data_IF_060307464512
#
_entry.id   IF_060307464512
#
_cell.length_a   1.000
_cell.length_b   1.000
_cell.length_c   1.000
_cell.angle_alpha   90.00
_cell.angle_beta   90.00
_cell.angle_gamma   90.00
#
_symmetry.space_group_name_H-M   'P 1'
#
loop_
_entity.id
_entity.type
_entity.pdbx_description
1 polymer ?
#
# COMPACT_ATOMS: atom_id res chain seq x y z
N UNK A 1 11.07 -17.39 -0.42
CA UNK A 1 11.56 -17.35 1.19
C UNK A 1 12.46 -15.80 0.99
N UNK A 2 12.81 -15.01 1.94
CA UNK A 2 13.42 -14.02 2.57
C UNK A 2 14.73 -13.97 1.17
N UNK A 3 15.58 -15.38 1.70
CA UNK A 3 16.58 -15.38 0.60
C UNK A 3 16.51 -15.06 -0.67
N UNK A 4 15.75 -15.77 -1.21
CA UNK A 4 15.34 -15.47 -3.02
C UNK A 4 14.79 -14.05 -2.82
N UNK A 5 14.14 -13.05 -2.05
CA UNK A 5 13.55 -12.05 -2.57
C UNK A 5 14.73 -11.07 -3.07
N UNK A 6 15.84 -11.45 -1.75
CA UNK A 6 17.40 -10.65 -1.25
C UNK A 6 18.10 -10.81 -2.64
N UNK A 7 18.24 -12.14 -3.58
CA UNK A 7 18.89 -12.24 -4.53
C UNK A 7 18.34 -11.23 -6.05
N UNK A 8 17.09 -11.10 -6.12
CA UNK A 8 16.85 -11.05 -7.22
C UNK A 8 17.43 -9.14 -6.72
N UNK A 9 16.77 -8.87 -5.93
CA UNK A 9 17.16 -7.05 -5.11
C UNK A 9 18.73 -7.24 -5.54
N UNK A 10 19.47 -8.00 -5.01
CA UNK A 10 20.78 -7.78 -4.98
C UNK A 10 21.55 -7.65 -6.83
N UNK A 11 20.54 -8.61 -7.32
CA UNK A 11 20.60 -8.41 -8.85
C UNK A 11 20.55 -7.47 -9.70
N UNK A 12 19.79 -6.43 -9.48
CA UNK A 12 18.49 -5.67 -9.57
C UNK A 12 17.70 -6.01 -10.90
N UNK A 13 17.22 -7.37 -10.39
CA UNK A 13 16.86 -8.09 -11.22
C UNK A 13 14.86 -8.10 -11.20
N UNK A 14 14.57 -6.74 -12.01
CA UNK A 14 12.98 -6.45 -11.97
C UNK A 14 12.20 -7.69 -12.74
N UNK A 15 12.52 -8.06 -13.41
CA UNK A 15 11.81 -9.51 -14.22
C UNK A 15 11.36 -10.48 -13.43
N UNK A 16 12.78 -10.85 -13.01
CA UNK A 16 12.57 -12.10 -11.97
C UNK A 16 12.36 -11.62 -10.91
N UNK A 17 11.69 -11.07 -10.42
CA UNK A 17 11.51 -10.36 -8.77
C UNK A 17 9.73 -10.64 -8.84
N UNK A 18 9.59 -9.92 -10.53
CA UNK A 18 8.09 -9.76 -10.50
C UNK A 18 7.22 -11.20 -10.85
N UNK A 19 8.35 -11.82 -11.94
CA UNK A 19 7.39 -12.82 -12.11
C UNK A 19 7.66 -13.88 -11.13
N UNK A 20 8.57 -14.19 -10.08
CA UNK A 20 8.72 -14.67 -8.47
C UNK A 20 7.39 -14.14 -7.73
N UNK A 21 7.44 -13.15 -7.59
CA UNK A 21 6.35 -12.67 -7.05
C UNK A 21 4.76 -13.11 -7.30
N UNK A 22 4.38 -12.59 -8.76
CA UNK A 22 2.95 -13.11 -9.34
C UNK A 22 3.10 -14.69 -9.18
N UNK A 23 4.00 -15.54 -9.86
CA UNK A 23 3.94 -17.16 -9.97
C UNK A 23 3.14 -17.67 -8.37
N UNK A 24 4.25 -16.75 -7.19
CA UNK A 24 4.08 -16.99 -5.66
C UNK A 24 2.79 -16.68 -5.03
N UNK A 25 1.92 -15.79 -5.78
CA UNK A 25 0.51 -15.32 -5.38
C UNK A 25 -0.86 -15.71 -6.21
N UNK A 26 -0.21 -16.51 -7.03
CA UNK A 26 -1.19 -17.28 -8.52
C UNK A 26 -1.51 -16.16 -8.81
N UNK A 27 -0.97 -15.05 -9.70
CA UNK A 27 -1.20 -14.21 -10.25
C UNK A 27 -0.58 -13.89 -11.65
N UNK A 28 0.00 -14.73 -12.47
CA UNK A 28 0.70 -15.17 -13.14
C UNK A 28 0.45 -14.98 -14.16
N UNK A 29 -0.85 -16.00 -14.89
CA UNK A 29 -2.31 -16.13 -15.74
C UNK A 29 -2.68 -15.33 -15.69
N UNK A 30 -2.97 -14.19 -14.75
CA UNK A 30 -3.82 -12.85 -14.86
C UNK A 30 -2.69 -11.84 -15.51
N UNK A 31 -1.30 -11.24 -15.75
CA UNK A 31 -0.56 -10.77 -16.30
C UNK A 31 -0.55 -10.94 -17.68
N UNK A 32 -1.04 -9.77 -18.73
CA UNK A 32 -1.86 -9.92 -20.17
C UNK A 32 -0.87 -8.45 -20.73
N UNK A 33 -0.15 -8.47 -20.46
CA UNK A 33 1.21 -7.22 -21.22
C UNK A 33 2.26 -8.05 -21.78
N UNK A 34 2.55 -7.25 -23.04
CA UNK A 34 3.76 -8.31 -23.42
C UNK A 34 4.73 -8.73 -23.11
N UNK A 35 4.36 -8.40 -21.37
CA UNK A 35 5.67 -9.40 -20.79
C UNK A 35 5.55 -10.94 -20.51
N UNK A 36 4.34 -11.16 -20.34
CA UNK A 36 3.26 -12.01 -19.95
C UNK A 36 4.50 -13.57 -20.18
N UNK A 37 4.72 -13.54 -21.55
CA UNK A 37 5.67 -14.69 -21.73
C UNK A 37 6.67 -14.80 -20.97
N UNK A 38 7.28 -13.86 -20.71
CA UNK A 38 8.47 -13.92 -20.33
C UNK A 38 8.39 -13.99 -18.77
N UNK A 39 7.53 -13.65 -18.27
CA UNK A 39 7.39 -13.95 -16.75
C UNK A 39 6.71 -15.17 -16.25
N UNK A 40 6.28 -15.92 -17.42
CA UNK A 40 5.64 -17.33 -17.51
C UNK A 40 6.97 -18.18 -17.41
N UNK A 41 7.96 -18.04 -18.27
CA UNK A 41 9.25 -18.84 -18.55
C UNK A 41 10.03 -18.87 -17.33
N UNK A 42 9.90 -17.33 -16.67
CA UNK A 42 11.03 -17.53 -15.50
C UNK A 42 10.03 -18.20 -14.63
N UNK A 43 8.67 -17.93 -14.03
CA UNK A 43 8.17 -18.48 -13.08
C UNK A 43 8.50 -20.04 -13.40
N UNK A 44 8.72 -20.65 -14.29
CA UNK A 44 8.45 -22.62 -14.66
C UNK A 44 10.05 -22.44 -14.68
N UNK A 45 10.75 -21.75 -14.95
CA UNK A 45 12.34 -21.88 -14.11
C UNK A 45 12.44 -21.95 -12.70
N UNK A 46 11.64 -21.76 -12.08
CA UNK A 46 11.98 -21.14 -10.45
C UNK A 46 11.67 -23.16 -10.03
N UNK A 47 10.30 -23.83 -10.46
CA UNK A 47 10.24 -24.75 -10.27
C UNK A 47 9.39 -25.12 -8.86
N UNK A 48 8.71 -23.56 -8.45
CA UNK A 48 8.08 -23.73 -7.09
C UNK A 48 6.37 -23.85 -7.42
N UNK A 49 5.86 -24.11 -6.20
CA UNK A 49 4.45 -23.54 -6.09
C UNK A 49 4.01 -22.20 -6.08
N UNK A 50 2.71 -22.26 -6.06
CA UNK A 50 2.11 -20.95 -6.01
C UNK A 50 1.74 -21.06 -3.96
N UNK A 51 1.75 -19.86 -3.53
CA UNK A 51 1.29 -20.09 -2.04
C UNK A 51 0.25 -19.83 -1.63
N UNK A 52 -0.36 -18.65 -2.83
CA UNK A 52 -2.06 -18.24 -2.10
C UNK A 52 -2.67 -18.84 -3.35
N UNK A 53 -4.08 -18.82 -3.06
CA UNK A 53 -5.02 -19.54 -4.22
C UNK A 53 -5.31 -18.32 -4.76
N UNK A 54 -6.11 -19.14 -6.23
CA UNK A 54 -7.14 -17.70 -6.67
C UNK A 54 -8.11 -17.01 -5.83
N UNK A 55 -8.71 -17.83 -5.12
CA UNK A 55 -10.12 -17.08 -4.44
C UNK A 55 -9.50 -16.27 -3.23
N UNK A 56 -8.26 -16.03 -2.88
CA UNK A 56 -7.85 -15.49 -1.75
C UNK A 56 -7.60 -13.79 -1.99
N UNK A 57 -7.95 -13.49 -3.42
CA UNK A 57 -7.88 -12.52 -4.27
C UNK A 57 -9.30 -11.77 -4.88
N UNK A 58 -9.64 -10.48 -4.33
CA UNK A 58 -10.92 -9.96 -5.10
C UNK A 58 -10.54 -9.14 -6.09
N UNK A 59 -11.20 -9.70 -7.57
CA UNK A 59 -11.25 -9.09 -8.69
C UNK A 59 -12.07 -8.06 -8.47
N UNK A 60 -13.54 -7.99 -8.01
CA UNK A 60 -14.67 -7.87 -7.88
C UNK A 60 -14.96 -6.23 -8.20
N UNK A 61 -15.27 -5.12 -8.91
CA UNK A 61 -15.16 -3.90 -8.69
C UNK A 61 -13.53 -3.02 -8.69
N UNK A 62 -12.28 -3.87 -9.06
CA UNK A 62 -11.50 -3.38 -9.24
C UNK A 62 -11.47 -2.79 -10.32
N UNK A 63 -10.72 -1.85 -10.25
CA UNK A 63 -10.62 -0.70 -11.59
C UNK A 63 -8.97 -1.55 -12.01
N UNK A 64 -8.54 -1.53 -13.51
CA UNK A 64 -7.85 -2.19 -13.96
C UNK A 64 -6.15 -1.51 -13.56
N UNK A 65 -6.33 -0.10 -13.28
CA UNK A 65 -4.94 0.03 -12.82
C UNK A 65 -4.59 -0.12 -11.37
N UNK A 66 -5.82 -0.64 -10.52
CA UNK A 66 -5.81 -1.72 -9.36
C UNK A 66 -5.70 -2.46 -9.21
N UNK A 67 -5.46 -3.15 -10.31
CA UNK A 67 -5.36 -4.63 -10.28
C UNK A 67 -4.67 -5.47 -8.96
N UNK A 68 -4.44 -6.67 -8.68
CA UNK A 68 -3.75 -7.17 -7.58
C UNK A 68 -2.37 -7.95 -8.65
N UNK A 69 -2.86 -7.99 -9.89
CA UNK A 69 -1.26 -8.34 -11.00
C UNK A 69 -0.73 -7.10 -10.87
N UNK A 70 -0.90 -5.54 -10.95
CA UNK A 70 -0.60 -4.11 -11.10
C UNK A 70 -0.07 -3.78 -9.54
N UNK A 71 -0.48 -4.38 -8.69
CA UNK A 71 -0.17 -4.04 -7.60
C UNK A 71 1.08 -4.67 -6.89
N UNK A 72 1.24 -6.45 -7.18
CA UNK A 72 2.61 -7.02 -7.46
C UNK A 72 3.91 -6.46 -8.43
N UNK A 73 3.07 -6.09 -9.46
CA UNK A 73 4.61 -5.50 -10.16
C UNK A 73 4.78 -3.97 -9.44
N UNK A 74 4.12 -2.95 -9.12
CA UNK A 74 4.47 -2.22 -8.17
C UNK A 74 5.25 -2.14 -6.79
N UNK A 75 4.92 -3.63 -6.16
CA UNK A 75 5.98 -3.93 -5.58
C UNK A 75 7.01 -4.51 -5.58
N UNK A 76 7.31 -5.32 -6.39
CA UNK A 76 8.41 -5.59 -7.10
C UNK A 76 9.36 -4.94 -7.53
N UNK A 77 9.28 -3.59 -7.85
CA UNK A 77 9.76 -2.20 -8.46
C UNK A 77 10.64 -1.93 -7.28
N UNK A 78 9.32 -1.62 -6.32
CA UNK A 78 9.63 -1.01 -4.86
C UNK A 78 10.51 -1.51 -4.01
N UNK A 79 10.88 -3.00 -4.35
CA UNK A 79 11.96 -3.45 -3.18
C UNK A 79 13.13 -3.31 -4.28
N UNK A 80 13.12 -3.60 -5.76
CA UNK A 80 14.48 -3.35 -6.25
C UNK A 80 14.91 -1.86 -6.22
N UNK A 81 14.02 -1.10 -6.35
CA UNK A 81 14.37 0.53 -6.36
C UNK A 81 15.48 0.65 -4.53
N UNK A 82 14.24 0.59 -3.59
CA UNK A 82 14.88 0.34 -1.90
C UNK A 82 15.95 -0.63 -1.64
N UNK A 83 16.34 -1.27 -2.53
CA UNK A 83 16.79 -2.47 -2.02
C UNK A 83 16.67 -3.27 -0.92
N UNK A 84 15.49 -3.38 -0.84
CA UNK A 84 15.24 -3.67 0.59
C UNK A 84 15.52 -3.69 1.51
N UNK A 85 16.23 -2.71 1.89
CA UNK A 85 17.03 -1.93 2.98
C UNK A 85 15.93 -0.78 3.75
N UNK A 86 15.30 -0.55 4.69
CA UNK A 86 14.48 0.42 5.40
C UNK A 86 15.51 0.50 6.35
N UNK A 87 16.94 2.08 5.92
CA UNK A 87 17.64 1.96 7.03
C UNK A 87 17.59 3.51 6.94
N UNK A 88 16.05 4.56 6.03
CA UNK A 88 16.39 5.78 6.29
C UNK A 88 15.40 5.65 5.79
N UNK A 89 14.21 6.89 7.00
CA UNK A 89 12.90 7.02 6.47
C UNK A 89 12.80 7.71 5.24
N UNK A 90 13.78 9.40 5.03
CA UNK A 90 13.86 10.24 4.35
C UNK A 90 13.94 9.30 2.73
N UNK A 91 15.17 8.77 2.75
CA UNK A 91 15.44 8.47 1.81
C UNK A 91 14.40 7.21 0.76
N UNK A 92 13.56 6.37 2.13
CA UNK A 92 12.83 5.45 1.38
C UNK A 92 10.77 6.42 1.53
N UNK A 93 10.73 7.21 1.89
CA UNK A 93 9.99 8.32 1.54
C UNK A 93 10.09 8.96 -0.22
N UNK A 94 11.61 9.15 -0.56
CA UNK A 94 11.26 9.99 -1.88
C UNK A 94 11.91 8.57 -2.79
N UNK A 95 11.97 7.51 -2.12
CA UNK A 95 11.80 6.34 -3.39
C UNK A 95 10.58 6.11 -3.68
N UNK A 96 10.03 5.88 -2.76
CA UNK A 96 7.89 5.52 -2.33
C UNK A 96 7.75 6.96 -3.28
N UNK A 97 7.87 8.50 -3.24
CA UNK A 97 7.55 9.38 -4.12
C UNK A 97 7.81 9.30 -5.55
N UNK A 98 8.77 8.37 -5.92
CA UNK A 98 9.82 8.67 -6.94
C UNK A 98 9.40 7.06 -8.02
N UNK A 99 8.79 6.15 -7.38
CA UNK A 99 8.03 5.00 -7.95
C UNK A 99 6.65 5.67 -8.04
N UNK A 100 5.74 6.33 -7.58
CA UNK A 100 4.68 6.40 -7.37
C UNK A 100 4.34 7.48 -8.71
N UNK A 101 5.52 8.82 -8.62
CA UNK A 101 5.20 9.34 -9.19
C UNK A 101 5.11 9.38 -10.96
N UNK A 102 6.15 7.99 -11.29
CA UNK A 102 6.11 7.56 -12.71
C UNK A 102 4.99 6.03 -12.80
N UNK A 103 4.13 5.92 -11.67
CA UNK A 103 3.49 4.36 -12.10
C UNK A 103 1.93 4.61 -11.56
N UNK A 104 2.13 4.72 -10.12
CA UNK A 104 0.67 5.01 -9.30
C UNK A 104 -0.02 6.24 -9.50
N UNK A 105 0.29 7.08 -9.63
CA UNK A 105 -0.45 8.68 -9.83
C UNK A 105 -0.43 8.97 -8.03
N UNK A 106 -0.15 10.27 -7.83
CA UNK A 106 -0.05 11.27 -6.74
C UNK A 106 -1.41 10.47 -5.10
N UNK A 107 -2.85 10.64 -5.84
CA UNK A 107 -3.61 9.67 -4.68
C UNK A 107 -3.48 8.79 -4.29
N UNK A 108 -2.75 7.36 -5.42
CA UNK A 108 -2.52 5.89 -4.62
C UNK A 108 -1.54 6.14 -3.35
N UNK A 109 -0.38 6.66 -4.09
CA UNK A 109 0.77 7.44 -2.99
C UNK A 109 0.53 7.96 -1.24
N UNK A 110 -0.60 8.94 -1.81
CA UNK A 110 -1.02 9.35 -0.43
C UNK A 110 -1.97 8.79 0.32
N UNK A 111 -2.76 7.48 -0.22
CA UNK A 111 -3.30 6.34 0.31
C UNK A 111 -2.23 5.67 0.93
N UNK A 112 -1.23 4.72 0.24
CA UNK A 112 -0.46 4.30 0.76
C UNK A 112 0.37 4.79 2.22
N UNK A 113 0.95 5.64 1.76
CA UNK A 113 1.68 6.37 2.37
C UNK A 113 1.36 6.74 3.84
N UNK A 114 0.07 7.17 4.01
CA UNK A 114 -0.84 7.73 5.07
C UNK A 114 -1.32 6.02 5.75
N UNK A 115 -1.88 5.76 5.37
CA UNK A 115 -2.79 4.47 5.47
C UNK A 115 -1.65 2.97 6.09
N UNK A 116 -0.26 2.93 4.85
CA UNK A 116 0.42 2.08 5.46
C UNK A 116 1.65 2.16 6.01
N UNK A 117 2.48 3.23 5.30
CA UNK A 117 4.03 3.50 5.37
C UNK A 117 4.21 4.18 6.72
N UNK A 118 3.39 4.93 6.99
CA UNK A 118 3.38 6.06 8.27
C UNK A 118 3.33 5.46 9.71
N UNK A 119 1.99 4.60 9.56
CA UNK A 119 1.78 3.74 10.58
C UNK A 119 2.89 2.35 11.40
N UNK A 120 3.10 1.75 10.25
CA UNK A 120 4.79 1.01 9.82
C UNK A 120 5.69 1.64 10.63
N UNK A 121 5.82 2.81 9.99
CA UNK A 121 7.07 3.47 10.23
C UNK A 121 7.31 3.92 11.94
N UNK A 122 6.15 4.07 12.14
CA UNK A 122 5.69 4.77 13.64
C UNK A 122 6.03 3.57 14.69
N UNK A 123 5.53 2.32 14.16
CA UNK A 123 5.30 1.41 15.34
C UNK A 123 7.10 0.71 15.77
N UNK A 124 8.04 0.83 13.96
CA UNK A 124 9.15 0.28 13.89
C UNK A 124 10.07 1.31 14.55
N UNK A 125 10.19 2.79 14.55
CA UNK A 125 10.66 3.26 15.06
C UNK A 125 10.51 3.50 16.75
N UNK A 126 9.57 3.14 17.25
CA UNK A 126 9.08 2.83 18.63
C UNK A 126 9.78 2.13 19.55
N UNK A 127 10.36 0.96 18.96
CA UNK A 127 11.64 0.10 19.19
C UNK A 127 12.92 0.22 18.86
N UNK A 128 13.49 1.51 18.14
CA UNK A 128 14.62 1.58 18.06
C UNK A 128 14.76 2.99 17.88
N UNK A 129 14.01 3.97 17.74
CA UNK A 129 14.56 5.70 17.90
C UNK A 129 13.24 6.53 18.06
N UNK A 130 13.43 7.03 19.42
CA UNK A 130 12.61 7.43 19.47
C UNK A 130 12.38 9.04 18.60
N UNK A 131 13.02 9.62 18.26
CA UNK A 131 13.09 10.87 17.94
C UNK A 131 12.99 10.68 16.25
N UNK A 132 13.02 9.68 15.63
CA UNK A 132 12.53 9.40 14.23
C UNK A 132 11.40 9.12 14.21
N UNK A 133 10.45 8.25 15.66
CA UNK A 133 9.30 8.25 15.92
C UNK A 133 8.76 9.84 15.97
N UNK A 134 8.91 10.57 16.68
CA UNK A 134 8.04 11.76 16.71
C UNK A 134 7.86 12.82 15.06
N UNK A 135 9.50 12.70 14.44
CA UNK A 135 8.82 13.12 13.07
C UNK A 135 8.07 12.03 12.60
N UNK A 136 7.97 10.73 12.45
CA UNK A 136 6.51 10.28 12.03
C UNK A 136 5.04 10.45 12.23
N UNK A 137 5.01 10.64 13.78
CA UNK A 137 3.99 11.12 14.20
C UNK A 137 3.48 12.51 13.72
N UNK A 138 4.31 13.77 13.22
CA UNK A 138 4.10 14.82 13.11
C UNK A 138 3.36 15.14 12.09
N UNK A 139 4.35 14.28 11.23
CA UNK A 139 3.94 13.88 9.56
C UNK A 139 2.75 13.13 9.51
N UNK A 140 2.47 12.23 10.72
CA UNK A 140 0.98 11.90 10.19
C UNK A 140 -0.55 12.72 10.75
N UNK A 141 -0.01 13.49 12.05
CA UNK A 141 -0.81 15.05 12.48
C UNK A 141 -0.85 16.10 11.29
N UNK A 142 0.12 16.21 10.37
CA UNK A 142 -0.39 17.23 9.79
C UNK A 142 -0.44 16.72 7.99
N UNK A 143 -0.63 15.65 8.03
CA UNK A 143 -0.97 14.71 6.59
C UNK A 143 -2.37 15.82 5.80
N UNK A 144 -2.09 16.24 4.89
CA UNK A 144 -3.77 17.04 4.10
C UNK A 144 -4.42 15.61 3.72
N UNK A 145 -5.78 15.75 3.25
CA UNK A 145 -6.82 15.17 3.81
C UNK A 145 -6.43 14.66 2.39
N UNK A 146 -6.66 13.33 2.36
CA UNK A 146 -6.88 12.31 0.95
C UNK A 146 -8.23 12.34 0.30
N UNK A 147 -7.93 12.04 -1.28
CA UNK A 147 -9.19 11.78 -1.65
C UNK A 147 -10.71 11.89 -0.75
N UNK A 148 -11.64 12.32 -1.23
CA UNK A 148 -12.93 12.36 0.11
C UNK A 148 -13.68 11.10 -0.79
N UNK A 149 -14.05 10.33 0.50
CA UNK A 149 -14.66 8.48 0.12
C UNK A 149 -16.23 9.26 0.65
N UNK A 150 -17.39 8.03 0.43
CA UNK A 150 -18.80 8.22 0.39
C UNK A 150 -18.84 8.43 2.18
N UNK A 151 -18.50 8.07 2.91
CA UNK A 151 -18.00 8.12 4.23
C UNK A 151 -17.86 9.70 4.74
N UNK A 152 -16.76 10.23 4.28
CA UNK A 152 -16.33 11.25 4.67
C UNK A 152 -16.89 12.56 4.28
N UNK A 153 -17.68 12.51 3.27
CA UNK A 153 -18.38 13.12 2.33
C UNK A 153 -19.87 13.28 3.65
N UNK A 154 -20.33 11.84 3.48
CA UNK A 154 -21.42 12.13 4.58
C UNK A 154 -21.53 12.74 5.74
N UNK A 155 -20.28 11.96 6.33
CA UNK A 155 -19.94 12.89 8.07
C UNK A 155 -19.55 14.11 7.80
N UNK A 156 -19.20 14.87 6.99
CA UNK A 156 -18.61 15.94 6.94
C UNK A 156 -20.18 17.19 6.32
N UNK A 157 -21.06 16.22 5.58
CA UNK A 157 -22.59 16.87 5.83
C UNK A 157 -23.47 17.04 7.12
N UNK A 158 -22.98 16.11 7.78
CA UNK A 158 -23.84 15.89 9.07
C UNK A 158 -23.29 16.44 10.25
N UNK A 159 -21.76 16.99 10.32
CA UNK A 159 -21.37 17.19 10.95
C UNK A 159 -21.33 18.77 10.76
N UNK A 160 -21.55 19.46 9.29
CA UNK A 160 -21.53 20.64 8.95
C UNK A 160 -19.66 21.09 9.22
N UNK A 161 -18.91 19.92 9.21
CA UNK A 161 -17.29 19.78 8.87
C UNK A 161 -16.22 19.85 7.98
N UNK A 162 -15.80 20.15 7.41
CA UNK A 162 -15.05 20.06 6.42
C UNK A 162 -13.63 19.57 6.84
N UNK A 163 -12.72 18.03 7.02
CA UNK A 163 -11.42 18.33 7.28
C UNK A 163 -10.66 18.84 6.81
N UNK A 164 -9.22 19.57 7.00
CA UNK A 164 -8.47 20.00 7.07
C UNK A 164 -6.86 19.19 6.84
N UNK A 165 -7.08 18.13 7.68
CA UNK A 165 -6.25 16.56 8.29
C UNK A 165 -7.16 15.40 7.80
N UNK A 166 -6.17 14.67 7.13
CA UNK A 166 -6.53 13.27 7.33
C UNK A 166 -6.55 12.37 8.45
N UNK A 167 -6.20 12.93 9.86
CA UNK A 167 -6.68 12.62 10.88
C UNK A 167 -8.07 12.46 11.09
N UNK A 168 -8.71 13.92 10.59
CA UNK A 168 -9.65 14.39 11.05
C UNK A 168 -10.16 13.69 10.22
N UNK A 169 -10.37 13.29 8.64
CA UNK A 169 -11.61 12.10 8.29
C UNK A 169 -11.21 10.67 8.12
N UNK A 170 -10.00 10.16 9.30
CA UNK A 170 -10.38 9.06 9.81
C UNK A 170 -11.05 8.84 11.21
N UNK A 171 -10.74 10.12 11.77
CA UNK A 171 -11.84 10.38 13.03
C UNK A 171 -13.49 10.28 12.76
N UNK A 172 -13.67 11.30 11.97
CA UNK A 172 -14.67 10.88 11.21
C UNK A 172 -15.61 9.39 10.46
N UNK A 173 -14.26 8.52 10.18
CA UNK A 173 -14.37 7.24 9.78
C UNK A 173 -14.84 6.15 10.43
N UNK A 174 -14.06 6.46 11.85
CA UNK A 174 -14.27 5.70 12.70
C UNK A 174 -15.51 6.28 13.77
N UNK A 175 -16.12 7.40 13.86
CA UNK A 175 -16.96 7.69 14.48
C UNK A 175 -18.45 6.96 13.34
N UNK A 176 -18.22 7.11 12.02
CA UNK A 176 -19.72 6.61 11.17
C UNK A 176 -19.15 5.08 11.69
N UNK A 177 -18.83 4.21 11.67
CA UNK A 177 -18.49 3.12 12.10
C UNK A 177 -18.70 2.40 13.10
N UNK A 178 -18.39 3.28 14.26
CA UNK A 178 -19.12 2.47 15.36
C UNK A 178 -20.08 3.35 15.98
N UNK A 179 -20.58 4.29 15.60
CA UNK A 179 -21.86 4.64 15.75
C UNK A 179 -23.18 4.93 14.78
N UNK A 180 -23.02 6.09 14.08
CA UNK A 180 -24.01 5.94 12.60
C UNK A 180 -24.36 4.47 11.97
N UNK A 181 -23.35 4.00 11.63
CA UNK A 181 -23.32 2.59 10.90
C UNK A 181 -23.94 1.48 11.44
N UNK A 182 -23.84 1.98 12.90
CA UNK A 182 -24.84 0.67 13.85
C UNK A 182 -25.83 1.09 14.63
N UNK A 183 -26.74 2.52 14.24
CA UNK A 183 -27.90 2.98 14.48
C UNK A 183 -27.48 3.11 16.26
N UNK A 184 -25.98 3.41 16.94
CA UNK A 184 -26.32 3.38 18.61
C UNK A 184 -26.36 5.07 18.27
N UNK A 185 -27.07 5.73 18.37
CA UNK A 185 -27.03 7.41 18.38
C UNK A 185 -27.37 7.84 20.00
N UNK A 186 -27.93 6.96 20.84
CA UNK A 186 -27.92 7.18 22.27
C UNK A 186 -26.27 7.17 22.86
N UNK A 187 -25.68 6.83 22.81
CA UNK A 187 -24.50 6.39 22.79
C UNK A 187 -23.04 7.26 21.97
N UNK A 188 -23.47 8.07 21.21
CA UNK A 188 -22.49 8.54 20.39
C UNK A 188 -21.89 10.02 21.19
N UNK A 189 -21.10 9.95 20.87
CA UNK A 189 -19.67 11.37 21.64
C UNK A 189 -20.15 12.07 20.58
N UNK A 190 -21.22 12.89 19.74
CA UNK A 190 -21.32 14.49 19.03
C UNK A 190 -22.69 14.17 19.81
#
# INVERSE_FOLDING_TARGET
TLEKLRKFVKANDSDGLTAYLLGKSNLIHWEHSDRHDTYLQLWHSYRELPVLSMYDWQFYKVRPTHSPVQRIKWMAQFLIQTGAQFNNVAAEMEAIEQLVSNSMGKGMYDIITFNVLLPFLYVYYDMCDDETRHHVLDRLKSYPPLPSNRITRYMSDKLRYHATLELENQGMIYLYKNWCAVGDCDHCVL
#
